data_IF_054415665099
#
_entry.id   IF_054415665099
#
_cell.length_a   1.000
_cell.length_b   1.000
_cell.length_c   1.000
_cell.angle_alpha   90.00
_cell.angle_beta   90.00
_cell.angle_gamma   90.00
#
_symmetry.space_group_name_H-M   'P 1'
#
loop_
_entity.id
_entity.type
_entity.pdbx_description
1 polymer ?
#
# COMPACT_ATOMS: atom_id res chain seq x y z
N UNK A 1 4.54 16.05 9.57
CA UNK A 1 5.38 15.16 8.42
C UNK A 1 5.90 14.02 8.96
N UNK A 2 5.86 13.10 8.41
CA UNK A 2 6.34 11.61 9.10
C UNK A 2 7.30 10.61 8.22
N UNK A 3 8.25 9.87 8.18
CA UNK A 3 8.80 9.52 7.59
C UNK A 3 8.94 7.95 7.77
N UNK A 4 8.91 7.79 5.96
CA UNK A 4 8.26 6.19 6.02
C UNK A 4 9.51 5.50 5.05
N UNK A 5 10.08 4.56 5.86
CA UNK A 5 10.91 3.67 5.59
C UNK A 5 10.80 2.60 4.91
N UNK A 6 10.79 1.65 3.68
CA UNK A 6 11.07 0.48 2.93
C UNK A 6 11.75 -0.43 3.33
N UNK A 7 11.46 -1.13 4.07
CA UNK A 7 12.58 -2.36 5.00
C UNK A 7 13.07 -3.15 3.73
N UNK A 8 14.51 -3.41 4.17
CA UNK A 8 14.84 -4.39 3.02
C UNK A 8 15.67 -3.48 1.54
N UNK A 9 14.82 -2.55 1.42
CA UNK A 9 15.24 -1.35 0.21
C UNK A 9 16.42 -0.58 0.63
N UNK A 10 16.26 -0.05 1.89
CA UNK A 10 16.96 0.86 2.28
C UNK A 10 16.40 2.69 2.11
N UNK A 11 15.29 2.65 1.21
CA UNK A 11 14.66 4.16 0.91
C UNK A 11 14.21 4.38 2.14
N UNK A 12 13.88 5.68 2.27
CA UNK A 12 13.05 6.45 3.12
C UNK A 12 12.56 8.02 2.14
N UNK A 13 11.40 8.02 2.72
CA UNK A 13 11.06 9.25 2.23
C UNK A 13 10.03 9.78 3.11
N UNK A 14 10.22 11.00 2.90
CA UNK A 14 9.01 11.82 4.23
C UNK A 14 7.56 11.80 3.17
N UNK A 15 6.73 11.51 4.18
CA UNK A 15 5.43 12.12 3.83
C UNK A 15 4.26 12.75 5.08
N UNK A 16 3.36 13.42 4.53
CA UNK A 16 2.42 14.69 4.73
C UNK A 16 1.32 13.24 5.50
N UNK A 17 1.04 13.75 6.45
CA UNK A 17 -0.40 12.26 7.41
C UNK A 17 -1.48 12.71 6.49
N UNK A 18 -1.63 13.92 5.39
CA UNK A 18 -2.67 14.57 4.42
C UNK A 18 -2.59 13.49 2.89
N UNK A 19 -1.56 12.73 2.96
CA UNK A 19 -1.09 12.75 1.99
C UNK A 19 -1.10 10.51 2.08
N UNK A 20 -1.36 9.81 1.27
CA UNK A 20 -0.92 8.55 0.85
C UNK A 20 0.54 7.98 1.10
N UNK A 21 0.89 6.77 1.64
CA UNK A 21 2.02 6.65 1.60
C UNK A 21 2.59 6.10 -0.24
N UNK A 22 1.85 5.68 -0.78
CA UNK A 22 1.80 5.16 -2.25
C UNK A 22 2.30 6.84 -3.17
N UNK A 23 1.52 7.95 -2.91
CA UNK A 23 1.38 9.03 -3.34
C UNK A 23 2.68 9.81 -3.05
N UNK A 24 2.98 9.74 -1.67
CA UNK A 24 4.36 10.31 -1.65
C UNK A 24 5.75 9.40 -1.84
N UNK A 25 5.35 8.53 -2.30
CA UNK A 25 6.89 7.64 -2.86
C UNK A 25 6.84 8.15 -4.61
N UNK A 26 5.70 8.70 -4.74
CA UNK A 26 5.62 8.83 -6.26
C UNK A 26 6.12 9.78 -6.86
N UNK A 27 5.42 11.14 -5.84
CA UNK A 27 5.75 12.34 -6.10
C UNK A 27 7.84 12.61 -6.03
N UNK A 28 8.23 11.73 -5.23
CA UNK A 28 9.72 11.49 -4.76
C UNK A 28 10.49 11.07 -6.61
N UNK A 29 9.88 10.11 -7.19
CA UNK A 29 10.24 9.53 -7.94
C UNK A 29 10.46 8.37 -7.75
N UNK A 30 10.06 8.13 -6.35
CA UNK A 30 11.16 6.62 -5.93
C UNK A 30 9.83 5.14 -6.34
N UNK A 31 10.74 4.07 -6.53
CA UNK A 31 9.73 2.97 -6.94
C UNK A 31 10.12 1.78 -6.13
N UNK A 32 10.08 2.03 -4.71
CA UNK A 32 9.70 0.82 -3.49
C UNK A 32 8.37 0.47 -3.19
N UNK A 33 7.39 0.85 -3.90
CA UNK A 33 6.12 0.41 -3.72
C UNK A 33 5.45 -0.01 -5.40
N UNK A 34 4.99 -1.01 -5.70
CA UNK A 34 4.29 -1.48 -7.09
C UNK A 34 3.19 -0.76 -7.07
N UNK A 35 2.83 -0.06 -8.22
CA UNK A 35 1.28 1.27 -8.27
C UNK A 35 0.37 0.39 -9.12
N UNK A 36 -1.18 0.64 -9.31
CA UNK A 36 -1.44 0.07 -9.21
C UNK A 36 -2.58 0.84 -9.90
N UNK A 37 -4.26 0.41 -9.40
CA UNK A 37 -5.84 1.32 -9.56
C UNK A 37 -5.64 2.60 -8.46
N UNK A 38 -4.84 2.89 -8.09
CA UNK A 38 -4.73 3.62 -7.17
C UNK A 38 -6.06 4.20 -6.49
N UNK A 39 -6.91 3.30 -6.30
CA UNK A 39 -8.45 3.00 -5.92
C UNK A 39 -8.52 2.30 -5.00
N UNK A 40 -7.90 1.57 -4.53
CA UNK A 40 -8.00 0.32 -3.63
C UNK A 40 -8.83 -0.97 -3.58
N UNK A 41 -8.75 -1.22 -4.90
CA UNK A 41 -9.53 -2.04 -5.64
C UNK A 41 -8.65 -3.25 -6.64
N UNK A 42 -7.41 -3.01 -6.58
CA UNK A 42 -5.84 -3.62 -7.49
C UNK A 42 -5.47 -4.96 -6.96
N UNK A 43 -5.11 -4.07 -5.21
CA UNK A 43 -4.42 -4.94 -4.58
C UNK A 43 -2.86 -4.88 -4.70
N UNK A 44 -2.54 -3.87 -5.80
CA UNK A 44 -1.37 -4.20 -6.28
C UNK A 44 -0.32 -3.47 -5.13
N UNK A 45 -0.83 -2.07 -5.30
CA UNK A 45 0.08 -1.37 -3.96
C UNK A 45 0.21 -2.35 -2.30
N UNK A 46 -0.34 -2.98 -2.16
CA UNK A 46 -0.36 -3.98 -1.11
C UNK A 46 1.10 -4.04 -0.31
N UNK A 47 1.43 -3.73 1.19
CA UNK A 47 2.50 -3.29 1.90
C UNK A 47 1.83 -3.68 3.34
N UNK A 48 3.07 -4.24 4.05
CA UNK A 48 3.36 -4.85 5.76
C UNK A 48 3.64 -3.74 6.29
N UNK A 49 3.29 -2.95 7.14
CA UNK A 49 3.72 -2.02 7.92
C UNK A 49 4.55 -3.16 9.22
N UNK A 50 5.23 -2.87 9.24
CA UNK A 50 6.21 -3.62 10.31
C UNK A 50 6.66 -2.58 11.46
N UNK A 51 6.27 -1.57 11.78
CA UNK A 51 6.46 -0.75 12.83
C UNK A 51 5.45 1.10 12.55
N UNK A 52 5.57 1.76 13.17
CA UNK A 52 4.49 3.07 13.17
C UNK A 52 3.31 2.76 13.36
N UNK A 53 2.54 3.78 13.76
CA UNK A 53 0.69 3.94 13.44
C UNK A 53 0.41 4.63 12.21
N UNK A 54 -0.59 4.33 11.65
CA UNK A 54 -1.16 4.39 10.39
C UNK A 54 -2.95 4.45 10.58
N UNK A 55 -3.43 5.16 9.68
CA UNK A 55 -5.29 4.93 9.44
C UNK A 55 -5.00 4.57 7.30
N UNK A 56 -6.03 3.71 7.97
CA UNK A 56 -6.17 3.09 6.66
C UNK A 56 -7.47 3.83 6.64
N UNK A 57 -7.55 4.02 5.10
CA UNK A 57 -9.41 4.68 4.36
C UNK A 57 -10.42 3.45 3.85
N UNK A 58 -11.13 3.35 3.26
CA UNK A 58 -11.86 2.47 3.14
C UNK A 58 -11.65 1.46 2.01
N UNK A 59 -11.48 0.09 1.94
CA UNK A 59 -10.67 -0.65 1.50
C UNK A 59 -11.35 -1.68 0.45
N UNK A 60 -11.27 -2.29 -0.39
CA UNK A 60 -12.03 -3.73 -0.91
C UNK A 60 -11.38 -4.70 0.19
N UNK A 61 -12.20 -5.40 0.62
CA UNK A 61 -12.15 -6.53 1.73
C UNK A 61 -12.06 -8.17 0.32
N UNK A 62 -12.33 -8.08 -1.15
CA UNK A 62 -11.68 -8.98 -1.65
C UNK A 62 -10.36 -8.69 -2.09
N UNK A 63 -9.43 -7.72 -1.95
CA UNK A 63 -7.91 -7.87 -1.61
C UNK A 63 -7.44 -8.05 -0.51
N UNK A 64 -7.71 -7.33 0.41
CA UNK A 64 -7.51 -7.13 2.19
C UNK A 64 -8.23 -7.95 2.94
N UNK A 65 -7.98 -8.85 3.26
CA UNK A 65 -9.10 -9.66 4.82
C UNK A 65 -8.65 -9.01 5.83
N UNK A 66 -9.52 -8.91 6.66
CA UNK A 66 -9.75 -8.89 8.18
C UNK A 66 -8.43 -9.10 8.81
N UNK A 67 -8.08 -10.28 8.72
CA UNK A 67 -7.21 -11.01 9.21
C UNK A 67 -5.36 -10.56 8.94
N UNK A 68 -5.73 -10.49 7.65
CA UNK A 68 -4.05 -9.19 6.87
C UNK A 68 -4.59 -8.21 7.69
N UNK A 69 -5.33 -7.25 7.62
CA UNK A 69 -5.14 -5.97 7.92
C UNK A 69 -4.81 -6.08 9.40
N UNK A 70 -5.12 -6.84 10.29
CA UNK A 70 -4.39 -6.73 11.90
C UNK A 70 -3.46 -7.23 12.01
N UNK A 71 -2.52 -8.28 10.83
CA UNK A 71 -1.65 -8.66 10.68
C UNK A 71 -0.61 -7.60 10.11
N UNK A 72 -1.00 -6.43 9.65
CA UNK A 72 -0.12 -5.13 9.46
C UNK A 72 -0.30 -4.79 7.92
N UNK A 73 -0.95 -5.67 6.94
CA UNK A 73 -0.89 -5.75 5.84
C UNK A 73 -1.84 -4.75 5.00
N UNK A 74 -1.15 -4.09 4.23
CA UNK A 74 -2.27 -2.70 4.32
C UNK A 74 -2.75 -2.62 2.46
N UNK A 75 -3.13 -1.30 2.01
CA UNK A 75 -2.90 -1.14 0.41
C UNK A 75 -2.41 0.44 0.65
N UNK A 76 -1.05 0.57 0.49
CA UNK A 76 -0.17 2.24 0.47
C UNK A 76 -1.13 3.24 -0.31
N UNK A 77 -1.86 3.36 -1.17
CA UNK A 77 -2.79 3.98 -1.99
C UNK A 77 -3.75 4.67 -1.11
N UNK A 78 -4.18 3.46 0.02
CA UNK A 78 -5.08 4.10 0.99
C UNK A 78 -4.87 3.42 2.26
N UNK A 79 -3.83 4.33 2.58
CA UNK A 79 -3.11 4.70 3.89
C UNK A 79 -2.34 5.58 4.37
N UNK A 80 -2.42 6.01 5.37
CA UNK A 80 -1.82 7.62 5.70
C UNK A 80 -0.96 7.45 6.83
N UNK A 81 0.31 8.09 6.84
CA UNK A 81 1.28 7.64 8.49
C UNK A 81 0.44 9.16 9.19
N UNK A 82 0.25 8.08 10.58
CA UNK A 82 0.07 9.05 11.98
C UNK A 82 1.56 9.09 12.38
N UNK A 83 2.48 8.40 12.52
CA UNK A 83 3.55 8.57 13.56
C UNK A 83 4.55 8.08 11.54
N UNK A 84 6.21 8.19 12.13
CA UNK A 84 6.95 7.24 11.53
C UNK A 84 6.82 5.64 10.96
N UNK A 85 6.73 5.64 9.64
CA UNK A 85 5.96 4.48 9.26
C UNK A 85 7.45 3.78 8.83
N UNK A 86 7.71 2.19 9.11
CA UNK A 86 8.41 1.25 8.29
C UNK A 86 7.43 0.65 8.31
N UNK A 87 7.80 -0.34 6.62
CA UNK A 87 6.66 -0.69 5.78
C UNK A 87 7.57 -1.91 4.87
N UNK A 88 6.90 -2.83 4.26
CA UNK A 88 7.69 -4.00 3.36
C UNK A 88 6.68 -4.08 2.43
N UNK A 89 7.10 -3.77 1.11
CA UNK A 89 6.39 -4.32 -0.27
C UNK A 89 6.32 -5.67 -0.39
N UNK A 90 5.60 -6.33 -0.31
CA UNK A 90 5.10 -7.90 -0.04
C UNK A 90 4.29 -8.03 -1.40
N UNK A 91 4.67 -8.73 -2.12
CA UNK A 91 4.96 -9.78 -3.60
C UNK A 91 3.28 -10.59 -3.91
N UNK A 92 2.25 -10.22 -3.19
CA UNK A 92 1.43 -11.46 -3.04
C UNK A 92 0.31 -10.28 -4.08
N UNK A 93 1.22 -10.22 -5.13
CA UNK A 93 0.41 -9.62 -6.60
C UNK A 93 -0.76 -10.77 -6.62
N UNK A 94 -0.76 -12.14 -6.75
CA UNK A 94 -1.27 -13.13 -7.22
C UNK A 94 -2.95 -13.14 -7.32
N UNK A 95 -3.86 -13.01 -5.84
CA UNK A 95 -4.97 -13.38 -5.91
C UNK A 95 -6.26 -12.17 -6.52
N UNK A 96 -5.42 -11.15 -6.34
CA UNK A 96 -6.60 -9.89 -6.83
C UNK A 96 -6.35 -9.11 -8.52
N UNK A 97 -5.24 -9.63 -8.97
CA UNK A 97 -5.19 -9.46 -10.49
C UNK A 97 -6.04 -10.78 -11.43
N UNK A 98 -6.14 -11.41 -11.08
CA UNK A 98 -6.47 -12.69 -11.66
C UNK A 98 -7.94 -12.14 -11.93
N UNK A 99 -8.38 -11.79 -11.01
CA UNK A 99 -10.14 -11.20 -10.64
C UNK A 99 -10.13 -9.91 -11.48
N UNK A 100 -9.61 -9.14 -11.34
CA UNK A 100 -9.53 -8.02 -12.52
C UNK A 100 -9.33 -8.37 -13.76
N UNK A 101 -7.87 -9.70 -14.33
CA UNK A 101 -8.14 -9.83 -16.01
C UNK A 101 -9.50 -10.46 -16.04
N UNK A 102 -10.49 -11.38 -15.42
CA UNK A 102 -11.36 -11.70 -15.80
C UNK A 102 -12.66 -10.87 -15.87
N UNK A 103 -12.27 -9.79 -15.44
CA UNK A 103 -13.57 -8.90 -15.23
C UNK A 103 -13.23 -7.69 -16.58
N UNK A 104 -12.41 -7.54 -16.98
CA UNK A 104 -11.39 -6.72 -18.19
C UNK A 104 -11.45 -7.60 -19.50
N UNK A 105 -11.18 -8.93 -19.58
CA UNK A 105 -11.56 -10.05 -20.58
C UNK A 105 -13.14 -10.18 -20.97
N UNK A 106 -14.02 -9.52 -20.83
CA UNK A 106 -15.45 -9.95 -20.70
C UNK A 106 -15.94 -8.51 -21.02
N UNK A 107 -15.82 -7.70 -21.79
CA UNK A 107 -16.56 -6.49 -22.50
C UNK A 107 -15.81 -6.28 -23.37
#
# INVERSE_FOLDING_TARGET
MHTVEIAGSGLRYPCAPEQNLLRAMEVLGQRGIPAGCRGGGCGVCKVRIEAGDYHAGKMSRACLSEAEQRDGLVLACKTYPDSDIRLRPVALLQRCLEKQRRREQGR
#
